data_IF_460027545265
#
_entry.id   IF_460027545265
#
_cell.length_a   1.000
_cell.length_b   1.000
_cell.length_c   1.000
_cell.angle_alpha   90.00
_cell.angle_beta   90.00
_cell.angle_gamma   90.00
#
_symmetry.space_group_name_H-M   'P 1'
#
loop_
_entity.id
_entity.type
_entity.pdbx_description
1 polymer ?
#
# COMPACT_ATOMS: atom_id res chain seq x y z
N UNK A 1 5.57 -2.25 12.87
CA UNK A 1 5.34 -1.02 12.14
C UNK A 1 5.07 0.02 12.99
N UNK A 2 5.37 1.39 13.10
CA UNK A 2 4.49 2.32 13.96
C UNK A 2 5.20 3.45 14.47
N UNK A 3 4.96 4.35 14.57
CA UNK A 3 5.66 5.46 15.66
C UNK A 3 5.74 5.73 16.95
N UNK A 4 4.77 5.00 17.90
CA UNK A 4 4.84 5.13 19.47
C UNK A 4 4.21 3.82 20.34
N UNK A 5 3.36 2.92 19.26
CA UNK A 5 3.03 1.84 19.60
C UNK A 5 2.56 1.18 18.06
N UNK A 6 2.74 0.02 18.26
CA UNK A 6 2.75 -1.12 16.96
C UNK A 6 1.61 -1.11 15.97
N UNK A 7 1.80 -0.33 14.94
CA UNK A 7 0.01 0.38 13.96
C UNK A 7 0.07 -0.54 13.24
N UNK A 8 1.12 -1.41 13.23
CA UNK A 8 1.23 -2.98 11.91
C UNK A 8 2.12 -3.95 12.48
N UNK A 9 1.29 -5.01 12.18
CA UNK A 9 2.34 -6.27 12.98
C UNK A 9 1.84 -7.60 11.76
N UNK A 10 2.91 -8.14 11.10
CA UNK A 10 2.26 -9.74 10.69
C UNK A 10 3.15 -10.98 11.96
N UNK A 11 1.83 -11.68 12.36
CA UNK A 11 1.78 -13.03 12.84
C UNK A 11 1.11 -13.93 12.34
N UNK A 12 1.45 -15.15 12.79
CA UNK A 12 1.11 -16.53 13.06
C UNK A 12 -0.29 -16.32 13.68
N UNK A 13 -1.26 -16.68 12.60
CA UNK A 13 -3.07 -16.93 13.20
C UNK A 13 -3.00 -17.64 14.16
N UNK A 14 -3.75 -16.86 15.33
CA UNK A 14 -3.73 -17.54 17.10
C UNK A 14 -4.50 -18.67 16.91
N UNK A 15 -5.47 -19.03 16.15
CA UNK A 15 -6.25 -19.84 16.17
C UNK A 15 -5.53 -21.31 15.29
N UNK A 16 -4.42 -21.64 15.05
CA UNK A 16 -3.19 -21.98 14.34
C UNK A 16 -3.26 -22.77 13.12
N UNK A 17 -4.59 -21.82 11.99
CA UNK A 17 -4.65 -22.07 10.60
C UNK A 17 -3.45 -21.35 10.01
N UNK A 18 -3.56 -22.07 8.46
CA UNK A 18 -2.83 -21.00 7.92
C UNK A 18 -3.37 -19.31 7.50
N UNK A 19 -2.26 -18.28 7.42
CA UNK A 19 -3.01 -17.64 6.80
C UNK A 19 -3.88 -17.33 5.69
N UNK A 20 -4.64 -16.53 5.76
CA UNK A 20 -5.78 -16.49 4.67
C UNK A 20 -5.83 -14.89 4.42
N UNK A 21 -6.43 -14.61 3.37
CA UNK A 21 -6.38 -13.02 2.69
C UNK A 21 -8.46 -12.80 2.72
N UNK A 22 -8.56 -11.75 2.82
CA UNK A 22 -9.70 -11.09 3.02
C UNK A 22 -9.89 -10.69 1.36
N UNK A 23 -10.75 -11.17 0.46
CA UNK A 23 -10.90 -10.48 -0.65
C UNK A 23 -11.71 -9.39 -0.67
N UNK A 24 -10.91 -8.28 -1.58
CA UNK A 24 -11.29 -7.03 -1.36
C UNK A 24 -10.34 -6.25 -0.46
N UNK A 25 -9.67 -6.69 1.07
CA UNK A 25 -8.89 -6.09 1.85
C UNK A 25 -7.15 -5.89 0.92
N UNK A 26 -6.52 -4.70 1.52
CA UNK A 26 -5.72 -4.37 1.69
C UNK A 26 -5.06 -3.25 2.58
N UNK A 27 -3.51 -3.58 2.78
CA UNK A 27 -3.12 -1.89 3.81
C UNK A 27 -2.15 -1.00 3.01
N UNK A 28 -2.36 -0.32 3.68
CA UNK A 28 -1.80 0.93 2.82
C UNK A 28 -0.65 1.52 4.05
N UNK A 29 0.57 1.19 3.65
CA UNK A 29 1.31 2.42 3.57
C UNK A 29 1.90 3.98 3.43
N UNK A 30 1.89 5.21 3.82
CA UNK A 30 2.06 6.26 3.41
C UNK A 30 3.84 6.40 3.42
N UNK A 31 4.03 6.67 2.44
CA UNK A 31 5.36 7.26 2.11
C UNK A 31 5.82 8.75 2.10
N UNK A 32 7.05 8.78 2.28
CA UNK A 32 7.12 10.47 2.24
C UNK A 32 7.76 11.14 0.53
N UNK A 33 7.69 10.24 0.47
CA UNK A 33 7.95 10.55 -1.30
C UNK A 33 7.74 9.53 -2.28
N UNK A 34 7.49 9.75 -3.87
CA UNK A 34 7.61 8.85 -4.67
C UNK A 34 8.44 7.52 -4.48
N UNK A 35 9.51 8.08 -4.33
CA UNK A 35 11.44 7.73 -4.86
C UNK A 35 11.14 6.54 -3.49
N UNK A 36 10.51 6.62 -2.60
CA UNK A 36 9.95 5.61 -1.29
C UNK A 36 9.05 4.82 -1.98
N UNK A 37 7.89 4.67 -2.76
CA UNK A 37 7.07 4.15 -3.31
C UNK A 37 7.78 2.90 -4.40
N UNK A 38 8.89 4.09 -5.19
CA UNK A 38 9.66 2.94 -5.91
C UNK A 38 10.35 2.06 -4.83
N UNK A 39 11.09 2.12 -4.25
CA UNK A 39 11.68 1.68 -3.14
C UNK A 39 11.42 0.40 -2.87
N UNK A 40 10.25 0.68 -2.49
CA UNK A 40 9.08 0.01 -1.61
C UNK A 40 9.04 -0.99 -2.01
N UNK A 41 8.56 -0.95 -3.46
CA UNK A 41 8.09 -1.96 -4.53
C UNK A 41 9.43 -2.64 -5.43
N UNK A 42 10.27 -2.25 -5.31
CA UNK A 42 12.06 -2.77 -6.04
C UNK A 42 11.54 -3.97 -4.79
N UNK A 43 12.14 -2.85 -3.18
CA UNK A 43 12.52 -4.25 -2.23
C UNK A 43 11.43 -5.51 -2.40
N UNK A 44 10.35 -5.27 -2.16
CA UNK A 44 9.25 -6.11 -2.18
C UNK A 44 9.25 -7.38 -3.06
N UNK A 45 9.55 -7.10 -4.71
CA UNK A 45 9.88 -8.06 -5.80
C UNK A 45 11.24 -8.37 -5.86
N UNK A 46 11.98 -8.08 -4.91
CA UNK A 46 13.55 -8.73 -4.69
C UNK A 46 13.24 -9.64 -3.67
N UNK A 47 12.12 -9.60 -2.69
CA UNK A 47 11.94 -10.36 -1.63
C UNK A 47 11.05 -11.46 -2.16
N UNK A 48 10.18 -11.47 -3.14
CA UNK A 48 9.62 -12.43 -3.80
C UNK A 48 8.63 -12.51 -3.82
N UNK A 49 7.58 -11.07 -3.52
CA UNK A 49 6.55 -10.38 -3.41
C UNK A 49 5.96 -10.38 -4.97
N UNK A 50 4.46 -10.62 -5.25
CA UNK A 50 4.02 -11.07 -6.84
C UNK A 50 3.92 -9.38 -6.95
N UNK A 51 4.27 -8.69 -8.58
CA UNK A 51 3.69 -7.31 -8.48
C UNK A 51 2.19 -7.62 -8.64
N UNK A 52 1.17 -6.55 -8.36
CA UNK A 52 0.17 -6.21 -8.52
C UNK A 52 -0.22 -5.02 -9.19
N UNK A 53 0.74 -4.52 -9.44
CA UNK A 53 0.60 -2.71 -9.63
C UNK A 53 2.24 -1.90 -9.76
N UNK A 54 2.92 -1.43 -10.46
CA UNK A 54 3.89 -1.30 -10.33
C UNK A 54 3.44 0.53 -10.14
N UNK A 55 4.89 1.24 -9.33
CA UNK A 55 4.86 2.39 -8.77
C UNK A 55 3.73 3.64 -10.34
N UNK A 56 3.41 4.52 -10.09
CA UNK A 56 2.63 5.27 -10.78
C UNK A 56 1.33 5.89 -10.43
N UNK A 57 1.25 7.25 -11.25
CA UNK A 57 -0.24 8.00 -10.74
C UNK A 57 -1.33 6.75 -11.08
N UNK A 58 -2.18 7.17 -10.12
CA UNK A 58 -4.03 6.52 -10.43
C UNK A 58 -4.90 7.62 -10.69
N UNK A 59 -5.13 7.64 -11.84
CA UNK A 59 -5.74 8.47 -12.69
C UNK A 59 -7.32 8.55 -11.77
N UNK A 60 -8.01 7.71 -11.15
CA UNK A 60 -9.47 7.46 -10.32
C UNK A 60 -8.97 7.83 -8.81
N UNK A 61 -8.22 8.39 -8.83
CA UNK A 61 -6.96 8.90 -7.44
C UNK A 61 -7.30 10.82 -7.13
N UNK A 62 -6.97 10.81 -8.61
CA UNK A 62 -6.69 12.28 -8.65
C UNK A 62 -4.93 12.43 -8.59
N UNK A 63 -4.57 13.74 -8.97
CA UNK A 63 -3.26 14.17 -9.61
C UNK A 63 -2.30 14.24 -8.19
N UNK A 64 -2.51 14.12 -7.42
CA UNK A 64 -1.88 14.32 -5.49
C UNK A 64 -1.49 12.48 -5.13
N UNK A 65 -2.14 11.79 -5.64
CA UNK A 65 -1.83 10.49 -6.03
C UNK A 65 -1.01 9.91 -6.69
N UNK A 66 0.23 8.98 -5.95
CA UNK A 66 1.30 7.91 -6.74
C UNK A 66 1.62 6.75 -5.82
N UNK A 67 1.61 5.64 -6.54
CA UNK A 67 1.22 4.41 -5.65
C UNK A 67 1.85 3.60 -6.26
N UNK A 68 1.50 2.55 -5.40
CA UNK A 68 2.16 1.15 -5.91
C UNK A 68 1.25 -0.22 -5.16
N UNK A 69 1.34 -1.41 -5.79
CA UNK A 69 0.86 -2.43 -5.24
C UNK A 69 1.11 -3.87 -5.73
N UNK A 70 1.71 -4.60 -4.63
CA UNK A 70 2.20 -5.37 -4.35
C UNK A 70 1.14 -6.98 -4.08
N UNK A 71 1.42 -8.26 -3.74
CA UNK A 71 1.14 -9.11 -2.59
C UNK A 71 2.20 -10.22 -2.05
N UNK A 72 2.39 -9.75 -0.80
CA UNK A 72 3.34 -10.83 -0.12
C UNK A 72 3.33 -12.27 -0.18
N UNK A 73 4.21 -12.53 0.65
CA UNK A 73 4.15 -14.05 0.73
C UNK A 73 3.01 -15.01 0.98
N UNK A 74 2.40 -14.48 1.61
CA UNK A 74 0.91 -15.16 2.05
C UNK A 74 -0.26 -14.32 1.12
N UNK A 75 0.09 -13.58 -0.04
CA UNK A 75 -0.83 -13.51 -0.94
C UNK A 75 -2.02 -11.88 -0.21
N UNK A 76 -1.16 -11.82 0.56
CA UNK A 76 -1.87 -10.24 1.17
C UNK A 76 -2.26 -8.67 0.19
N UNK A 77 -2.90 -8.24 0.01
CA UNK A 77 -2.47 -6.73 -0.86
C UNK A 77 -2.01 -6.27 -0.03
N UNK A 78 -0.59 -5.55 -0.16
CA UNK A 78 -0.28 -4.49 -0.09
C UNK A 78 -0.39 -3.31 -0.97
N UNK A 79 -0.14 -1.82 -0.25
CA UNK A 79 0.13 -0.43 -1.11
C UNK A 79 1.38 0.41 -0.06
N UNK A 80 1.85 0.64 -1.08
CA UNK A 80 2.54 1.81 -0.64
C UNK A 80 2.20 3.14 -1.58
N UNK A 81 2.05 4.20 -0.94
CA UNK A 81 1.75 5.54 -1.43
C UNK A 81 2.13 6.74 -0.91
N UNK A 82 2.71 7.67 -1.90
CA UNK A 82 2.99 9.32 -1.16
C UNK A 82 1.81 10.08 -2.16
N UNK A 83 1.27 10.94 -1.54
CA UNK A 83 0.19 12.05 -1.47
C UNK A 83 1.00 13.14 -1.54
N UNK A 84 1.10 14.27 -2.88
CA UNK A 84 1.56 15.36 -2.85
C UNK A 84 0.48 16.53 -2.29
N UNK A 85 0.71 16.45 -0.73
CA UNK A 85 0.00 17.20 -0.23
C UNK A 85 0.22 18.60 -0.78
N UNK A 86 1.55 19.35 -1.23
CA UNK A 86 1.15 20.84 -2.23
C UNK A 86 0.25 20.90 -2.74
N UNK A 87 -0.08 19.61 -3.88
CA UNK A 87 -1.15 19.67 -4.81
C UNK A 87 -2.85 19.54 -3.91
N UNK A 88 -2.67 20.81 -2.86
CA UNK A 88 -4.10 21.16 -2.25
C UNK A 88 -5.00 19.80 -3.03
N UNK A 89 -5.60 19.35 -1.83
CA UNK A 89 -7.31 18.58 -1.89
C UNK A 89 -8.39 19.47 -2.57
N UNK A 90 -8.39 19.12 -4.01
CA UNK A 90 -9.60 19.51 -4.53
C UNK A 90 -10.14 18.62 -4.66
N UNK A 91 -10.76 18.32 -3.55
CA UNK A 91 -12.07 16.77 -3.25
C UNK A 91 -13.25 17.51 -3.98
N UNK A 92 -13.86 17.67 -5.05
CA UNK A 92 -14.45 17.88 -6.26
C UNK A 92 -15.29 16.96 -5.62
N UNK A 93 -16.56 17.58 -4.66
CA UNK A 93 -17.72 16.94 -4.08
C UNK A 93 -17.83 15.89 -5.14
N UNK A 94 -17.92 14.74 -5.56
CA UNK A 94 -19.20 13.51 -6.14
C UNK A 94 -19.76 13.36 -5.05
N UNK A 95 -20.91 13.57 -4.29
CA UNK A 95 -22.05 13.14 -3.68
C UNK A 95 -22.52 11.73 -5.00
N UNK A 96 -22.29 10.50 -4.37
CA UNK A 96 -23.40 9.49 -4.51
C UNK A 96 -24.13 9.03 -3.82
#
# INVERSE_FOLDING_TARGET
>A
YGKLYPEFWVQAPIDGRPASVGNGSHVGFFADSKAQVDAFHAAALAAGADDEGAPGPRPLYGEPYYGCFIRDLDGHKVEASYWDMSQGFDVHDHAH
#
